data_IF_468013566644
#
_entry.id   IF_468013566644
#
_cell.length_a   1.000
_cell.length_b   1.000
_cell.length_c   1.000
_cell.angle_alpha   90.00
_cell.angle_beta   90.00
_cell.angle_gamma   90.00
#
_symmetry.space_group_name_H-M   'P 1'
#
loop_
_entity.id
_entity.type
_entity.pdbx_description
1 polymer ?
#
# COMPACT_ATOMS: atom_id res chain seq x y z
N UNK A 1 13.84 7.45 1.60
CA UNK A 1 14.83 8.09 1.13
C UNK A 1 15.46 7.31 0.22
N UNK A 2 15.74 7.91 -1.34
CA UNK A 2 17.05 7.28 -1.96
C UNK A 2 18.33 7.13 -1.43
N UNK A 3 19.07 6.82 -2.00
CA UNK A 3 20.41 6.56 -1.37
C UNK A 3 21.18 7.72 -1.41
N UNK A 4 20.94 8.82 -2.40
CA UNK A 4 21.56 9.92 -2.28
C UNK A 4 20.96 11.17 -1.76
N UNK A 5 19.56 10.77 -1.44
CA UNK A 5 18.70 11.90 -0.24
C UNK A 5 19.60 11.50 1.04
N UNK A 6 19.64 10.07 1.47
CA UNK A 6 20.03 9.30 2.57
C UNK A 6 21.34 9.98 3.17
N UNK A 7 22.43 9.77 2.08
CA UNK A 7 24.09 10.34 2.62
C UNK A 7 23.67 11.36 2.44
N UNK A 8 22.98 12.82 1.83
CA UNK A 8 22.88 14.31 2.35
C UNK A 8 22.49 14.33 3.83
N UNK A 9 20.95 13.38 3.66
CA UNK A 9 20.80 13.71 5.18
C UNK A 9 21.63 13.68 6.34
N UNK A 10 22.25 12.38 5.92
CA UNK A 10 23.10 12.05 7.19
C UNK A 10 23.96 12.81 7.76
N UNK A 11 25.13 13.31 6.40
CA UNK A 11 25.96 14.11 6.21
C UNK A 11 24.95 15.79 6.67
N UNK A 12 23.72 15.90 6.77
CA UNK A 12 23.29 17.38 7.21
C UNK A 12 23.34 17.31 8.66
N UNK A 13 22.77 15.72 9.08
CA UNK A 13 22.38 15.53 10.50
C UNK A 13 23.99 15.88 11.41
N UNK A 14 25.45 15.74 10.52
CA UNK A 14 26.40 15.80 10.83
C UNK A 14 26.94 16.96 11.07
N UNK A 15 26.48 17.98 9.61
CA UNK A 15 26.66 19.37 10.01
C UNK A 15 26.14 19.93 11.11
N UNK A 16 24.91 20.14 10.93
CA UNK A 16 24.04 20.16 12.04
C UNK A 16 24.12 19.77 13.67
N UNK A 17 24.93 18.80 13.79
CA UNK A 17 25.77 18.80 15.30
C UNK A 17 27.10 19.14 15.66
N UNK A 18 27.81 19.06 14.62
CA UNK A 18 28.81 19.98 14.41
C UNK A 18 28.46 20.94 14.93
N UNK A 19 28.03 22.18 13.90
CA UNK A 19 27.35 23.42 14.26
C UNK A 19 26.90 23.56 15.38
N UNK A 20 26.41 22.98 16.13
CA UNK A 20 25.41 23.29 17.39
C UNK A 20 26.45 23.11 18.21
N UNK A 21 27.85 22.11 18.26
CA UNK A 21 28.60 22.01 19.32
C UNK A 21 29.08 23.69 19.32
N UNK A 22 29.69 23.57 18.39
CA UNK A 22 30.56 25.14 17.88
C UNK A 22 29.78 26.81 18.15
N UNK A 23 28.87 26.95 17.78
CA UNK A 23 28.07 28.15 17.98
C UNK A 23 26.96 27.55 19.01
N UNK A 24 26.38 26.28 19.31
CA UNK A 24 25.40 26.51 20.35
C UNK A 24 24.05 27.28 19.85
N UNK A 25 23.70 27.32 18.34
CA UNK A 25 22.40 27.72 18.03
C UNK A 25 21.46 26.98 18.14
N UNK A 26 20.13 27.45 18.79
CA UNK A 26 18.92 26.75 19.27
C UNK A 26 18.55 26.31 17.74
N UNK A 27 18.17 26.34 17.11
CA UNK A 27 17.57 26.39 15.62
C UNK A 27 18.12 24.85 14.99
N UNK A 28 19.80 24.33 15.03
CA UNK A 28 20.17 23.22 14.67
C UNK A 28 19.20 22.01 15.64
N UNK A 29 19.05 22.55 17.24
CA UNK A 29 18.41 21.35 17.66
C UNK A 29 17.09 21.16 17.52
N UNK A 30 16.48 22.57 17.30
CA UNK A 30 15.54 22.22 17.07
C UNK A 30 14.76 21.64 15.27
N UNK A 31 15.55 21.84 14.06
CA UNK A 31 15.78 20.59 12.91
C UNK A 31 15.68 19.54 13.37
N UNK A 32 16.62 18.75 14.26
CA UNK A 32 16.75 17.41 14.96
C UNK A 32 15.65 17.25 15.46
N UNK A 33 15.54 18.00 16.48
CA UNK A 33 13.90 17.58 17.45
C UNK A 33 12.46 17.58 17.00
N UNK A 34 12.37 18.37 15.98
CA UNK A 34 11.19 18.48 14.96
C UNK A 34 10.91 17.09 14.47
N UNK A 35 12.03 16.37 13.84
CA UNK A 35 11.80 15.25 13.07
C UNK A 35 11.09 14.05 14.04
N UNK A 36 11.29 13.81 15.17
CA UNK A 36 10.90 12.49 16.02
C UNK A 36 9.08 13.03 16.56
N UNK A 37 9.60 14.61 17.21
CA UNK A 37 7.83 14.89 16.95
C UNK A 37 7.24 15.00 15.96
N UNK A 38 7.37 15.53 15.27
CA UNK A 38 6.40 15.17 13.71
C UNK A 38 6.41 13.75 13.70
N UNK A 39 6.64 12.76 14.16
CA UNK A 39 6.96 11.85 13.90
C UNK A 39 5.21 10.70 14.87
N UNK A 40 5.89 11.60 16.25
CA UNK A 40 5.01 10.89 17.31
C UNK A 40 3.30 10.55 17.03
N UNK A 41 2.61 11.53 15.93
CA UNK A 41 1.07 10.92 15.70
C UNK A 41 1.29 9.29 15.21
N UNK A 42 2.00 8.88 14.72
CA UNK A 42 2.44 7.77 14.32
C UNK A 42 2.63 6.98 15.11
N UNK A 43 3.97 7.20 15.96
CA UNK A 43 4.63 6.44 16.90
C UNK A 43 3.44 5.87 18.25
N UNK A 44 2.76 7.45 18.30
CA UNK A 44 1.74 6.93 19.06
C UNK A 44 0.42 5.96 18.94
N UNK A 45 0.39 6.40 17.39
CA UNK A 45 -1.06 5.36 17.20
C UNK A 45 -0.54 3.84 17.26
N UNK A 46 0.64 3.40 17.08
CA UNK A 46 1.31 2.25 17.27
C UNK A 46 1.13 1.01 18.64
N UNK A 47 0.49 2.09 19.46
CA UNK A 47 0.22 1.63 20.73
C UNK A 47 -1.58 1.27 21.11
N UNK A 48 -2.04 1.75 19.53
CA UNK A 48 -3.83 1.24 19.39
C UNK A 48 -3.51 0.15 18.30
N UNK A 49 -3.75 -1.44 18.31
CA UNK A 49 -3.24 -2.06 17.36
C UNK A 49 -4.34 -2.38 16.08
N UNK A 50 -5.59 -1.58 16.93
CA UNK A 50 -7.00 -1.94 15.75
C UNK A 50 -6.93 -0.84 14.57
N UNK A 51 -6.02 0.03 14.82
CA UNK A 51 -5.44 0.68 13.59
C UNK A 51 -4.53 0.58 12.63
N UNK A 52 -4.72 0.93 11.26
CA UNK A 52 -3.78 0.54 10.31
C UNK A 52 -3.10 1.59 10.64
N UNK A 53 -2.44 1.44 10.05
CA UNK A 53 -1.08 2.22 10.21
C UNK A 53 -0.92 3.00 9.15
N UNK A 54 -0.80 4.81 9.31
CA UNK A 54 -1.17 5.09 7.67
C UNK A 54 0.74 6.07 7.67
N UNK A 55 0.65 6.11 6.46
CA UNK A 55 1.70 7.07 5.75
C UNK A 55 1.48 8.51 6.08
N UNK A 56 0.00 8.70 5.99
CA UNK A 56 -0.23 10.10 5.80
C UNK A 56 -0.37 10.61 7.30
N UNK A 57 0.27 9.81 8.79
CA UNK A 57 0.36 10.30 9.91
C UNK A 57 2.01 10.70 10.12
N UNK A 58 3.17 10.35 9.30
CA UNK A 58 4.10 10.57 9.56
C UNK A 58 4.20 11.85 8.44
N UNK A 59 3.74 11.86 7.64
CA UNK A 59 3.84 12.84 6.48
C UNK A 59 4.27 14.47 6.97
N UNK A 60 4.03 14.71 8.01
CA UNK A 60 4.69 16.43 8.56
C UNK A 60 6.39 16.53 8.56
N UNK A 61 6.76 15.00 8.95
CA UNK A 61 8.23 14.67 9.42
C UNK A 61 9.28 14.88 8.26
N UNK A 62 8.44 14.98 6.86
CA UNK A 62 9.12 14.79 5.74
C UNK A 62 10.15 16.59 5.28
N UNK A 63 9.45 17.52 5.80
CA UNK A 63 9.92 18.67 5.88
C UNK A 63 11.13 18.53 5.99
N UNK A 64 11.25 18.89 7.80
CA UNK A 64 12.61 19.08 8.36
C UNK A 64 13.53 17.89 7.74
N UNK A 65 13.21 16.98 7.24
CA UNK A 65 14.22 15.88 6.43
C UNK A 65 14.71 16.53 5.71
N UNK A 66 13.90 16.88 4.49
CA UNK A 66 13.96 17.57 3.29
C UNK A 66 14.99 18.65 3.25
N UNK A 67 14.13 19.86 3.76
CA UNK A 67 15.36 21.21 4.64
C UNK A 67 16.49 20.51 5.20
N UNK A 68 17.11 19.63 5.46
CA UNK A 68 18.39 18.93 6.02
C UNK A 68 19.01 18.39 5.02
N UNK A 69 18.80 17.86 3.79
CA UNK A 69 18.80 17.23 2.41
C UNK A 69 19.60 18.48 1.76
N UNK A 70 18.73 19.95 1.52
CA UNK A 70 18.81 20.85 0.78
C UNK A 70 20.19 21.72 1.99
N UNK A 71 20.23 21.24 3.05
CA UNK A 71 21.28 22.49 3.65
C UNK A 71 22.93 21.89 3.35
N UNK A 72 22.76 20.09 3.23
CA UNK A 72 23.86 20.00 2.88
C UNK A 72 24.20 19.86 1.60
N UNK A 73 23.50 19.76 0.53
CA UNK A 73 23.44 20.02 -0.89
C UNK A 73 24.23 21.24 -1.23
N UNK A 74 23.61 22.06 -0.94
CA UNK A 74 23.75 23.49 -0.80
C UNK A 74 25.37 24.09 0.03
N UNK A 75 25.70 23.15 1.00
CA UNK A 75 26.64 23.33 1.95
C UNK A 75 28.24 22.78 1.08
N UNK A 76 27.48 21.58 0.39
CA UNK A 76 28.49 20.85 -0.96
C UNK A 76 28.71 21.59 -2.11
N UNK A 77 27.67 22.70 -2.69
CA UNK A 77 27.65 22.94 -3.68
C UNK A 77 28.37 23.95 -3.91
N UNK A 78 28.34 24.76 -2.55
CA UNK A 78 29.00 26.16 -2.49
C UNK A 78 30.16 25.71 -1.78
N UNK A 79 30.48 24.51 -0.89
CA UNK A 79 32.16 24.57 -0.55
C UNK A 79 33.04 24.18 -1.73
N UNK A 80 32.56 23.61 -2.96
CA UNK A 80 32.86 22.71 -4.32
C UNK A 80 33.20 24.37 -5.47
N UNK A 81 32.07 25.17 -5.17
CA UNK A 81 32.24 26.29 -5.74
C UNK A 81 33.25 27.72 -5.45
N UNK A 82 33.39 27.76 -4.02
CA UNK A 82 34.53 28.04 -3.57
C UNK A 82 36.05 27.66 -3.85
N UNK A 83 36.37 26.61 -3.99
CA UNK A 83 37.76 25.92 -4.23
C UNK A 83 38.05 25.92 -5.81
N UNK A 84 36.98 26.33 -6.75
CA UNK A 84 37.47 26.21 -7.81
C UNK A 84 37.48 27.81 -8.68
N UNK A 85 38.54 27.89 -9.53
CA UNK A 85 38.47 29.00 -10.21
C UNK A 85 37.55 29.10 -11.09
N UNK A 86 36.81 30.18 -11.91
CA UNK A 86 35.98 30.76 -13.29
C UNK A 86 36.88 29.67 -14.37
N UNK A 87 35.90 29.75 -14.94
CA UNK A 87 34.59 29.36 -15.24
C UNK A 87 34.11 27.72 -13.95
N UNK A 88 34.67 27.38 -13.79
CA UNK A 88 34.84 26.18 -13.68
C UNK A 88 34.01 26.09 -11.62
N UNK A 89 34.48 26.88 -11.15
CA UNK A 89 33.39 27.15 -10.15
C UNK A 89 31.83 27.27 -10.26
N UNK A 90 31.39 27.67 -11.44
CA UNK A 90 30.38 27.54 -11.80
C UNK A 90 29.63 26.31 -12.23
N UNK A 91 30.39 25.75 -13.52
CA UNK A 91 29.71 24.55 -14.39
C UNK A 91 30.17 23.04 -13.73
N UNK A 92 31.14 23.22 -12.84
CA UNK A 92 31.47 21.63 -12.12
C UNK A 92 29.74 21.32 -10.66
N UNK A 93 29.62 22.58 -10.10
CA UNK A 93 28.68 22.71 -8.85
C UNK A 93 27.69 22.30 -9.12
N UNK A 94 26.82 23.05 -10.75
CA UNK A 94 25.34 23.20 -11.29
C UNK A 94 25.58 21.39 -12.32
N UNK A 95 26.71 21.26 -12.75
CA UNK A 95 26.72 19.96 -13.15
C UNK A 95 26.48 18.60 -11.98
N UNK A 96 27.57 18.93 -10.72
CA UNK A 96 27.06 17.60 -9.97
C UNK A 96 25.50 17.94 -9.71
N UNK A 97 25.44 19.04 -9.04
CA UNK A 97 23.93 19.25 -8.81
C UNK A 97 22.84 18.61 -9.62
N UNK A 98 22.65 18.57 -11.05
CA UNK A 98 22.12 18.12 -11.91
C UNK A 98 22.24 16.37 -12.14
N UNK A 99 23.34 15.98 -12.13
CA UNK A 99 23.87 14.54 -12.16
C UNK A 99 23.24 13.74 -10.50
N UNK A 100 23.25 14.74 -9.53
CA UNK A 100 22.73 13.86 -8.36
C UNK A 100 20.83 14.11 -8.72
N UNK A 101 20.40 14.79 -8.73
CA UNK A 101 18.86 14.96 -9.17
C UNK A 101 18.46 13.64 -10.26
N UNK A 102 19.60 14.32 -11.55
CA UNK A 102 18.93 12.87 -12.24
C UNK A 102 18.70 11.21 -11.79
N UNK A 103 19.73 10.95 -10.89
CA UNK A 103 20.25 9.57 -10.55
C UNK A 103 18.89 9.31 -9.14
N UNK A 104 18.74 10.47 -8.56
CA UNK A 104 18.00 10.36 -7.43
C UNK A 104 16.41 10.00 -7.75
N UNK A 105 16.09 10.60 -9.07
CA UNK A 105 15.12 10.89 -9.95
C UNK A 105 14.61 9.16 -10.52
N UNK A 106 16.13 8.78 -11.34
CA UNK A 106 16.12 7.09 -11.51
C UNK A 106 15.66 6.57 -10.09
N UNK A 107 16.58 6.91 -9.08
CA UNK A 107 16.24 5.69 -8.54
C UNK A 107 15.19 5.47 -7.22
N UNK A 108 14.44 6.70 -7.25
CA UNK A 108 12.70 6.80 -6.49
C UNK A 108 12.20 6.52 -7.42
N UNK A 109 12.13 6.97 -9.00
CA UNK A 109 11.10 6.01 -9.89
C UNK A 109 10.83 4.47 -9.63
N UNK A 110 11.98 3.33 -9.67
CA UNK A 110 12.59 2.25 -9.43
C UNK A 110 11.69 1.96 -7.91
N UNK A 111 12.03 2.74 -7.09
CA UNK A 111 11.72 2.45 -5.76
C UNK A 111 9.86 2.47 -5.71
N UNK A 112 9.35 3.59 -6.67
CA UNK A 112 7.87 3.29 -6.13
C UNK A 112 7.24 2.47 -6.91
N UNK A 113 7.61 2.70 -8.09
CA UNK A 113 6.76 1.67 -9.29
C UNK A 113 7.05 0.24 -9.54
N UNK A 114 8.44 -0.20 -9.01
CA UNK A 114 8.55 -1.25 -9.22
C UNK A 114 8.70 -2.09 -7.78
N UNK A 115 9.59 -1.50 -6.83
CA UNK A 115 10.19 -2.42 -5.77
C UNK A 115 8.85 -2.16 -4.89
N UNK A 116 8.30 -0.75 -4.34
CA UNK A 116 7.41 -0.63 -3.54
C UNK A 116 5.52 -1.60 -4.30
N UNK A 117 5.25 -1.62 -5.61
CA UNK A 117 4.53 -2.30 -6.33
C UNK A 117 4.74 -4.02 -5.88
N UNK A 118 5.88 -4.48 -6.41
CA UNK A 118 6.35 -5.86 -5.93
C UNK A 118 5.87 -6.34 -4.75
N UNK A 119 5.82 -5.46 -3.54
CA UNK A 119 6.28 -5.62 -2.30
C UNK A 119 4.74 -5.67 -2.08
N UNK A 120 4.12 -4.72 -2.21
CA UNK A 120 2.72 -4.60 -1.90
C UNK A 120 1.63 -5.54 -2.76
N UNK A 121 1.75 -5.88 -3.94
CA UNK A 121 1.11 -6.55 -4.32
C UNK A 121 1.63 -8.25 -4.05
N UNK A 122 2.73 -8.47 -3.46
CA UNK A 122 2.50 -9.66 -2.62
C UNK A 122 2.20 -9.70 -1.01
N UNK A 123 1.99 -8.50 0.17
CA UNK A 123 1.73 -8.27 1.29
C UNK A 123 0.54 -8.05 1.46
N UNK A 124 -0.25 -8.03 0.26
CA UNK A 124 -1.83 -7.31 0.66
C UNK A 124 -2.32 -8.45 -0.12
N UNK A 125 -4.07 -8.03 0.12
CA UNK A 125 -5.19 -9.82 -0.34
C UNK A 125 -5.43 -8.93 -1.47
N UNK A 126 -5.53 -9.81 -2.59
CA UNK A 126 -5.95 -10.24 -4.02
C UNK A 126 -7.68 -9.66 -4.29
N UNK A 127 -8.35 -9.01 -3.52
CA UNK A 127 -8.95 -8.27 -3.39
C UNK A 127 -9.98 -7.60 -4.80
N UNK A 128 -8.28 -7.18 -5.69
CA UNK A 128 -9.21 -6.70 -6.94
C UNK A 128 -9.37 -7.80 -8.13
N UNK A 129 -8.49 -9.23 -8.02
CA UNK A 129 -9.20 -10.33 -8.47
C UNK A 129 -10.55 -10.97 -8.04
N UNK A 130 -11.04 -11.00 -6.55
CA UNK A 130 -11.63 -11.17 -5.97
C UNK A 130 -13.28 -10.69 -7.16
N UNK A 131 -12.89 -8.76 -6.87
CA UNK A 131 -14.29 -8.44 -7.59
C UNK A 131 -13.67 -8.50 -9.36
N UNK A 132 -12.73 -8.50 -9.57
CA UNK A 132 -12.51 -9.11 -11.38
C UNK A 132 -14.05 -10.33 -11.49
N UNK A 133 -13.95 -11.53 -10.29
CA UNK A 133 -14.26 -12.33 -10.92
C UNK A 133 -16.31 -11.91 -10.86
N UNK A 134 -16.02 -11.20 -9.56
CA UNK A 134 -17.63 -10.93 -9.68
C UNK A 134 -18.39 -10.17 -10.47
N UNK A 135 -17.73 -8.83 -11.08
CA UNK A 135 -17.96 -8.12 -12.20
C UNK A 135 -18.16 -8.68 -13.64
N UNK A 136 -16.63 -9.96 -13.82
CA UNK A 136 -17.19 -11.16 -14.85
C UNK A 136 -18.48 -11.79 -14.73
N UNK A 137 -18.95 -12.30 -13.61
CA UNK A 137 -20.15 -12.94 -13.41
C UNK A 137 -21.27 -11.97 -13.51
N UNK A 138 -21.33 -10.85 -13.53
CA UNK A 138 -22.55 -10.02 -13.42
C UNK A 138 -22.61 -9.53 -14.51
N UNK A 139 -21.73 -9.29 -15.42
CA UNK A 139 -21.57 -8.75 -17.14
C UNK A 139 -21.96 -9.80 -17.75
N UNK A 140 -22.12 -11.13 -17.15
CA UNK A 140 -22.35 -12.07 -18.27
C UNK A 140 -23.10 -12.93 -17.96
N UNK A 141 -23.34 -13.52 -16.89
CA UNK A 141 -24.47 -14.95 -16.20
C UNK A 141 -25.47 -14.45 -15.55
N UNK A 142 -24.65 -13.49 -14.33
CA UNK A 142 -25.46 -13.11 -12.87
C UNK A 142 -26.21 -11.78 -12.81
N UNK A 143 -25.70 -11.74 -11.57
CA UNK A 143 -26.08 -10.43 -11.08
C UNK A 143 -25.33 -9.76 -9.52
N UNK A 144 -25.19 -9.22 -9.82
CA UNK A 144 -24.22 -8.22 -9.00
C UNK A 144 -24.89 -8.42 -7.58
N UNK A 145 -25.99 -8.52 -7.51
CA UNK A 145 -27.03 -8.73 -6.13
C UNK A 145 -26.85 -9.98 -5.83
N UNK A 146 -26.51 -11.33 -6.49
CA UNK A 146 -26.27 -12.73 -6.39
C UNK A 146 -24.71 -13.36 -6.50
N UNK A 147 -23.88 -12.35 -5.52
CA UNK A 147 -23.13 -12.43 -5.91
C UNK A 147 -22.32 -12.50 -4.35
N UNK A 148 -20.97 -12.98 -3.69
CA UNK A 148 -21.34 -12.87 -2.25
C UNK A 148 -19.18 -13.42 -1.92
N UNK A 149 -18.95 -12.86 -1.24
CA UNK A 149 -17.71 -13.25 -0.03
C UNK A 149 -17.88 -13.58 0.79
N UNK A 150 -17.56 -14.97 1.36
CA UNK A 150 -17.33 -15.13 2.49
C UNK A 150 -16.57 -15.11 3.39
N UNK A 151 -16.65 -14.00 4.53
CA UNK A 151 -15.81 -13.36 5.21
C UNK A 151 -14.78 -14.92 5.76
N UNK A 152 -13.75 -14.50 6.21
CA UNK A 152 -12.54 -15.47 6.93
C UNK A 152 -11.79 -14.51 8.14
N UNK A 153 -11.54 -14.92 9.06
CA UNK A 153 -10.05 -14.50 10.18
C UNK A 153 -8.84 -14.26 9.00
N UNK A 154 -8.48 -12.28 9.38
CA UNK A 154 -7.54 -12.35 8.59
C UNK A 154 -7.29 -12.36 7.18
N UNK A 155 -8.70 -12.29 6.76
CA UNK A 155 -8.54 -12.37 5.12
C UNK A 155 -9.27 -11.02 4.49
N UNK A 156 -9.78 -11.23 3.08
CA UNK A 156 -9.75 -10.14 2.17
C UNK A 156 -11.17 -9.08 3.11
N UNK A 157 -10.97 -7.51 2.85
CA UNK A 157 -12.09 -6.67 3.11
C UNK A 157 -13.16 -6.93 2.20
N UNK A 158 -14.00 -7.23 2.53
CA UNK A 158 -15.18 -7.52 1.47
C UNK A 158 -15.80 -6.05 0.75
N UNK A 159 -15.55 -5.02 1.38
CA UNK A 159 -16.24 -4.05 0.96
C UNK A 159 -15.06 -3.06 0.09
N UNK A 160 -13.85 -3.41 0.32
CA UNK A 160 -12.67 -3.40 -1.02
C UNK A 160 -12.72 -4.09 -2.03
N UNK A 161 -12.80 -5.27 -1.99
CA UNK A 161 -13.57 -6.38 -3.22
C UNK A 161 -15.01 -5.49 -3.84
N UNK A 162 -16.07 -4.95 -3.11
CA UNK A 162 -16.98 -4.52 -3.90
C UNK A 162 -16.25 -3.17 -4.58
N UNK A 163 -15.40 -2.21 -3.82
CA UNK A 163 -15.00 -1.00 -4.81
C UNK A 163 -14.35 -2.03 -6.06
N UNK A 164 -13.59 -3.10 -5.79
CA UNK A 164 -13.15 -3.43 -7.08
C UNK A 164 -13.82 -4.19 -8.10
N UNK A 165 -14.92 -4.39 -7.97
CA UNK A 165 -16.21 -4.99 -8.68
C UNK A 165 -16.73 -3.69 -9.32
N UNK A 166 -16.64 -2.82 -9.02
CA UNK A 166 -17.41 -1.36 -9.21
C UNK A 166 -18.72 -0.64 -8.44
N UNK A 167 -18.78 -1.87 -7.82
CA UNK A 167 -20.38 -1.24 -6.75
C UNK A 167 -19.50 -0.63 -5.53
N UNK A 168 -19.19 0.31 -5.18
CA UNK A 168 -18.59 0.96 -4.00
C UNK A 168 -19.26 1.19 -3.09
N UNK A 169 -20.68 0.72 -2.67
CA UNK A 169 -21.16 1.30 -2.04
C UNK A 169 -21.81 -0.39 -1.34
N UNK A 170 -21.51 -1.14 -2.19
CA UNK A 170 -22.20 -2.45 -1.72
C UNK A 170 -21.04 -2.87 -0.69
N UNK A 171 -21.78 -4.34 -0.01
CA UNK A 171 -20.81 -4.74 0.97
C UNK A 171 -20.82 -6.08 0.50
N UNK A 172 -20.13 -6.86 -0.19
CA UNK A 172 -20.54 -8.49 -0.90
C UNK A 172 -19.90 -9.47 0.59
N UNK A 173 -20.38 -9.27 1.76
CA UNK A 173 -20.17 -10.13 2.97
C UNK A 173 -21.63 -11.12 3.38
N UNK A 174 -21.45 -12.21 2.83
CA UNK A 174 -22.11 -12.80 3.51
C UNK A 174 -21.60 -14.22 4.19
N UNK A 175 -21.97 -13.84 5.53
CA UNK A 175 -21.40 -14.75 6.70
C UNK A 175 -21.80 -16.20 6.40
N UNK A 176 -20.95 -17.56 6.69
CA UNK A 176 -20.51 -19.02 6.82
C UNK A 176 -22.17 -19.70 7.01
N UNK A 177 -22.77 -18.56 8.32
CA UNK A 177 -23.79 -19.03 8.64
C UNK A 177 -25.08 -18.29 8.78
N UNK A 178 -24.76 -17.53 7.69
CA UNK A 178 -26.62 -16.77 6.67
C UNK A 178 -26.62 -17.30 5.67
N UNK A 179 -26.13 -17.89 5.39
CA UNK A 179 -26.14 -18.65 3.74
C UNK A 179 -27.18 -19.04 3.21
N UNK A 180 -28.46 -19.57 4.02
CA UNK A 180 -29.78 -19.79 4.06
C UNK A 180 -30.12 -18.70 3.06
N UNK A 181 -30.32 -17.46 3.52
CA UNK A 181 -30.74 -16.28 3.30
C UNK A 181 -30.44 -15.96 1.79
N UNK A 182 -29.56 -16.45 1.03
CA UNK A 182 -29.34 -16.45 -0.64
C UNK A 182 -30.26 -17.81 -1.08
N UNK A 183 -31.55 -18.92 -0.72
CA UNK A 183 -32.02 -18.84 -1.05
C UNK A 183 -32.82 -17.97 -1.54
N UNK A 184 -33.26 -17.33 -1.32
CA UNK A 184 -34.75 -16.61 -1.39
C UNK A 184 -34.34 -15.25 -2.89
N UNK A 185 -32.72 -15.66 -3.03
CA UNK A 185 -32.49 -15.11 -4.45
C UNK A 185 -32.84 -15.57 -5.58
N UNK A 186 -33.45 -15.64 -6.59
CA UNK A 186 -33.21 -16.59 -7.47
C UNK A 186 -32.00 -16.15 -8.49
N UNK A 187 -32.33 -16.99 -9.41
CA UNK A 187 -30.74 -17.20 -10.70
C UNK A 187 -29.54 -17.71 -10.25
N UNK A 188 -28.31 -17.54 -11.17
CA UNK A 188 -27.30 -18.00 -10.85
C UNK A 188 -26.81 -17.19 -9.55
N UNK A 189 -26.01 -17.76 -8.37
CA UNK A 189 -25.48 -17.12 -7.60
C UNK A 189 -23.59 -17.66 -7.30
N UNK A 190 -23.48 -16.76 -6.86
CA UNK A 190 -21.53 -16.76 -7.24
C UNK A 190 -21.20 -16.72 -5.84
N UNK A 191 -20.26 -17.48 -4.83
CA UNK A 191 -19.92 -17.44 -3.81
C UNK A 191 -18.21 -17.45 -4.06
N UNK A 192 -17.45 -16.50 -3.41
CA UNK A 192 -16.12 -16.59 -3.53
C UNK A 192 -15.83 -16.74 -1.66
N UNK A 193 -14.52 -17.90 -1.36
CA UNK A 193 -14.54 -18.27 -0.14
C UNK A 193 -13.15 -18.84 -0.23
N UNK A 194 -12.33 -18.76 1.41
CA UNK A 194 -10.87 -18.92 1.24
C UNK A 194 -10.99 -20.46 1.25
N UNK A 195 -9.84 -21.12 1.04
CA UNK A 195 -9.77 -22.57 0.66
C UNK A 195 -9.77 -23.13 1.93
N UNK A 196 -9.32 -22.40 3.07
CA UNK A 196 -8.93 -23.50 4.49
C UNK A 196 -10.76 -23.32 5.07
N UNK A 197 -11.30 -22.34 4.59
CA UNK A 197 -13.17 -22.12 4.77
C UNK A 197 -13.78 -23.76 4.88
N UNK A 198 -13.46 -25.05 5.23
CA UNK A 198 -14.14 -26.15 5.38
C UNK A 198 -15.17 -26.27 5.44
N UNK A 199 -16.12 -25.20 6.69
CA UNK A 199 -17.71 -24.86 6.68
C UNK A 199 -18.27 -24.46 5.67
N UNK A 200 -17.48 -22.87 5.21
CA UNK A 200 -18.19 -22.63 3.80
C UNK A 200 -18.38 -23.80 2.77
N UNK A 201 -17.45 -24.76 2.34
CA UNK A 201 -17.82 -25.65 1.53
C UNK A 201 -18.92 -26.74 1.60
N UNK A 202 -19.13 -27.38 3.08
CA UNK A 202 -19.45 -28.12 3.09
C UNK A 202 -20.77 -27.35 3.99
N UNK A 203 -21.30 -26.20 4.14
CA UNK A 203 -22.61 -25.52 4.26
C UNK A 203 -23.20 -25.21 2.76
N UNK A 204 -22.42 -24.46 1.59
CA UNK A 204 -22.97 -24.54 0.14
C UNK A 204 -23.00 -25.74 -0.77
N UNK A 205 -22.01 -26.71 -0.19
CA UNK A 205 -22.33 -28.34 -0.49
C UNK A 205 -23.92 -28.81 0.00
N UNK A 206 -24.52 -28.20 0.92
CA UNK A 206 -25.63 -28.75 1.95
C UNK A 206 -26.99 -28.20 1.00
N UNK A 207 -26.60 -27.05 0.76
CA UNK A 207 -27.28 -26.44 0.36
C UNK A 207 -27.77 -26.15 -1.13
N UNK A 208 -26.57 -26.21 -1.53
CA UNK A 208 -26.55 -25.98 -2.92
C UNK A 208 -25.46 -27.27 -4.08
N UNK A 209 -26.20 -28.68 -3.95
CA UNK A 209 -26.00 -30.11 -4.32
C UNK A 209 -25.20 -30.06 -5.44
N UNK A 210 -25.83 -29.58 -6.27
CA UNK A 210 -26.04 -29.09 -7.90
C UNK A 210 -25.17 -28.28 -8.12
N UNK A 211 -24.46 -27.38 -7.36
CA UNK A 211 -22.99 -26.39 -7.51
C UNK A 211 -21.59 -26.68 -7.92
N UNK A 212 -21.23 -26.23 -8.94
CA UNK A 212 -19.63 -26.14 -9.52
C UNK A 212 -18.72 -25.67 -8.51
N UNK A 213 -17.38 -26.04 -7.70
CA UNK A 213 -16.36 -25.77 -7.34
C UNK A 213 -15.48 -26.23 -8.55
N UNK A 214 -14.83 -24.58 -8.13
CA UNK A 214 -13.47 -24.08 -9.07
C UNK A 214 -12.45 -23.20 -7.72
N UNK A 215 -11.46 -23.86 -8.17
CA UNK A 215 -9.99 -23.09 -7.56
C UNK A 215 -9.49 -22.01 -8.32
N UNK A 216 -9.46 -20.63 -7.94
CA UNK A 216 -9.53 -19.63 -8.36
C UNK A 216 -7.85 -19.76 -8.43
N UNK A 217 -6.80 -19.65 -9.17
CA UNK A 217 -4.91 -19.68 -8.94
C UNK A 217 -4.81 -17.93 -9.23
N UNK A 218 -4.40 -17.92 -8.02
CA UNK A 218 -4.05 -16.47 -7.75
C UNK A 218 -3.01 -16.15 -9.07
N UNK A 219 -2.50 -14.84 -9.11
CA UNK A 219 -1.49 -14.59 -9.61
C UNK A 219 -0.08 -14.44 -8.90
N UNK A 220 -0.71 -14.36 -7.10
CA UNK A 220 -0.03 -14.22 -6.26
C UNK A 220 0.24 -15.07 -5.44
N UNK A 221 0.85 -16.00 -4.78
CA UNK A 221 1.29 -17.39 -4.15
C UNK A 221 0.14 -17.17 -2.67
N UNK A 222 -0.31 -18.22 -2.45
CA UNK A 222 -0.85 -17.95 -0.96
C UNK A 222 -2.13 -17.15 -1.24
N UNK A 223 -2.43 -17.00 -2.35
CA UNK A 223 -3.72 -16.38 -2.39
C UNK A 223 -5.22 -16.14 -3.16
N UNK A 224 -4.74 -17.75 -3.68
CA UNK A 224 -5.90 -18.68 -4.31
C UNK A 224 -7.13 -18.67 -3.13
N UNK A 225 -8.60 -18.61 -4.63
CA UNK A 225 -10.12 -18.85 -3.43
C UNK A 225 -10.59 -19.61 -4.42
N UNK A 226 -11.67 -20.60 -3.48
CA UNK A 226 -12.62 -20.85 -4.34
C UNK A 226 -13.62 -19.98 -4.74
N UNK A 227 -13.88 -20.63 -5.77
CA UNK A 227 -15.06 -20.25 -6.65
C UNK A 227 -16.35 -21.33 -6.35
N UNK A 228 -17.63 -20.48 -6.28
CA UNK A 228 -18.38 -21.88 -5.72
C UNK A 228 -19.67 -21.21 -6.80
N UNK A 229 -20.06 -21.52 -7.65
CA UNK A 229 -21.15 -20.93 -8.85
C UNK A 229 -22.69 -22.57 -8.73
N UNK A 230 -23.80 -21.66 -8.36
CA UNK A 230 -24.93 -22.39 -8.26
C UNK A 230 -25.21 -22.06 -9.62
N UNK A 231 -26.04 -22.71 -10.66
CA UNK A 231 -26.79 -22.41 -11.52
C UNK A 231 -28.69 -22.20 -11.51
N UNK A 232 -29.19 -21.64 -11.84
CA UNK A 232 -30.63 -21.19 -11.28
C UNK A 232 -31.47 -22.66 -11.31
N UNK A 233 -32.43 -22.39 -10.59
CA UNK A 233 -33.39 -23.84 -9.96
C UNK A 233 -34.02 -23.97 -11.54
N UNK A 234 -33.85 -24.82 -12.14
CA UNK A 234 -34.72 -25.62 -13.00
C UNK A 234 -36.29 -25.66 -12.84
N UNK A 235 -37.19 -24.86 -13.29
CA UNK A 235 -38.74 -24.87 -13.05
C UNK A 235 -38.96 -26.21 -13.38
#
# INVERSE_FOLDING_TARGET
LDVISAVLFFSGVLLLIVRYLRQREWLDIFWLVSIPLLMMPSILSLAFPAENPSLNRTGAAIVPVFLIVGLSLDGLLTSLKSSLKLPWGRVIPLGLAVILILLSIQQNYDLVFHQYKDQFDRSSWNTSEIGAVIREFADTIGDEQSAWVIPYPYWVDTRLVAFNAGVPLHDYALWADQLETSLEVPGFKLFLFKPDDTNALERLQTLYPDGGLTLYASQFEGKDFYIYLVPPETP
#
